data_IF_505311829962
#
_entry.id   IF_505311829962
#
_cell.length_a   1.000
_cell.length_b   1.000
_cell.length_c   1.000
_cell.angle_alpha   90.00
_cell.angle_beta   90.00
_cell.angle_gamma   90.00
#
_symmetry.space_group_name_H-M   'P 1'
#
loop_
_entity.id
_entity.type
_entity.pdbx_description
1 polymer ?
#
# COMPACT_ATOMS: atom_id res chain seq x y z
N UNK A 1 -0.97 21.88 8.86
CA UNK A 1 -0.04 23.01 8.47
C UNK A 1 1.19 22.15 8.05
N UNK A 2 1.80 22.76 7.13
CA UNK A 2 3.60 22.01 7.55
C UNK A 2 4.11 23.07 8.11
N UNK A 3 5.28 23.30 8.55
CA UNK A 3 6.39 24.24 9.37
C UNK A 3 6.18 25.60 8.53
N UNK A 4 5.59 25.34 7.01
CA UNK A 4 6.23 26.49 5.93
C UNK A 4 4.65 27.06 5.63
N UNK A 5 3.38 26.77 6.42
CA UNK A 5 2.49 27.61 5.68
C UNK A 5 1.62 27.11 4.33
N UNK A 6 1.99 25.77 3.85
CA UNK A 6 2.11 25.00 2.65
C UNK A 6 1.44 23.79 3.09
N UNK A 7 0.23 23.75 1.97
CA UNK A 7 -1.03 22.63 1.89
C UNK A 7 -0.42 21.13 2.05
N UNK A 8 -0.90 20.09 2.54
CA UNK A 8 -0.17 19.00 3.10
C UNK A 8 -0.91 18.56 2.02
N UNK A 9 0.21 17.56 0.92
CA UNK A 9 -0.15 17.15 -0.22
C UNK A 9 -0.29 15.13 0.20
N UNK A 10 -1.36 15.04 -0.02
CA UNK A 10 -1.53 13.29 0.19
C UNK A 10 -2.07 12.52 -0.98
N UNK A 11 -1.36 11.36 -1.62
CA UNK A 11 -1.51 10.63 -2.60
C UNK A 11 -2.16 9.26 -2.14
N UNK A 12 -3.00 8.72 -2.76
CA UNK A 12 -3.76 7.51 -2.46
C UNK A 12 -4.22 6.75 -3.20
N UNK A 13 -3.38 5.64 -3.72
CA UNK A 13 -3.61 4.93 -4.71
C UNK A 13 -5.02 3.65 -4.83
N UNK A 14 -5.63 3.23 -6.23
CA UNK A 14 -6.50 2.31 -5.80
C UNK A 14 -7.70 2.71 -5.01
N UNK A 15 -7.82 4.04 -4.83
CA UNK A 15 -9.04 5.45 -3.84
C UNK A 15 -10.47 4.96 -4.63
N UNK A 16 -10.52 4.59 -5.68
CA UNK A 16 -12.40 4.39 -6.07
C UNK A 16 -13.35 3.91 -4.87
N UNK A 17 -13.13 3.07 -4.26
CA UNK A 17 -14.12 2.39 -3.18
C UNK A 17 -13.06 2.09 -2.03
N UNK A 18 -13.88 1.33 -1.28
CA UNK A 18 -13.70 0.14 -0.13
C UNK A 18 -12.47 0.86 0.94
N UNK A 19 -11.40 0.50 1.20
CA UNK A 19 -9.97 1.15 2.19
C UNK A 19 -9.95 2.58 1.89
N UNK A 20 -9.61 1.99 -0.05
CA UNK A 20 -8.91 3.28 -0.44
C UNK A 20 -9.46 4.66 -0.75
N UNK A 21 -11.21 4.72 -0.97
CA UNK A 21 -12.03 5.66 -0.75
C UNK A 21 -11.89 5.99 0.50
N UNK A 22 -12.45 5.24 1.92
CA UNK A 22 -12.34 6.04 2.90
C UNK A 22 -11.34 6.61 3.73
N UNK A 23 -9.89 6.21 3.39
CA UNK A 23 -8.54 6.52 3.60
C UNK A 23 -8.86 8.14 3.20
N UNK A 24 -8.64 8.15 1.42
CA UNK A 24 -9.22 9.37 0.83
C UNK A 24 -10.07 10.64 1.78
N UNK A 25 -11.50 9.87 1.80
CA UNK A 25 -12.73 10.40 3.20
C UNK A 25 -11.66 10.63 4.41
N UNK A 26 -10.98 9.84 5.09
CA UNK A 26 -10.34 10.56 6.25
C UNK A 26 -9.41 11.76 6.18
N UNK A 27 -8.25 11.56 4.91
CA UNK A 27 -7.59 12.42 5.27
C UNK A 27 -8.14 14.10 4.83
N UNK A 28 -9.21 13.80 3.82
CA UNK A 28 -10.25 15.32 2.85
C UNK A 28 -10.89 15.73 4.81
N UNK A 29 -11.15 15.16 5.42
CA UNK A 29 -11.81 15.32 6.95
C UNK A 29 -10.71 16.16 7.83
N UNK A 30 -9.90 15.69 7.51
CA UNK A 30 -8.65 16.20 8.69
C UNK A 30 -7.61 17.18 8.40
N UNK A 31 -7.57 17.24 6.90
CA UNK A 31 -6.27 18.71 6.85
C UNK A 31 -7.84 19.25 5.84
N UNK A 32 -8.83 19.66 5.95
CA UNK A 32 -10.04 20.39 5.40
C UNK A 32 -9.17 21.18 3.71
N UNK A 33 -9.12 22.36 4.21
CA UNK A 33 -8.61 23.40 3.19
C UNK A 33 -7.25 23.56 3.41
N UNK A 34 -6.75 22.84 3.94
CA UNK A 34 -5.52 23.23 4.79
C UNK A 34 -4.58 21.69 3.86
N UNK A 35 -5.48 20.82 2.98
CA UNK A 35 -4.84 19.97 2.35
C UNK A 35 -5.68 19.12 0.88
N UNK A 36 -4.71 18.83 0.15
CA UNK A 36 -4.86 18.53 -1.11
C UNK A 36 -4.29 17.25 -0.75
N UNK A 37 -6.20 16.24 -1.22
CA UNK A 37 -5.68 15.15 -1.19
C UNK A 37 -5.92 14.20 -2.63
N UNK A 38 -4.96 13.66 -3.58
CA UNK A 38 -5.49 12.93 -4.53
C UNK A 38 -5.91 11.31 -4.39
N UNK A 39 -7.41 11.21 -5.07
CA UNK A 39 -7.59 9.94 -5.42
C UNK A 39 -7.55 9.52 -6.56
N UNK A 40 -6.28 8.65 -6.34
CA UNK A 40 -5.46 8.01 -7.68
C UNK A 40 -6.47 6.79 -7.61
N UNK A 41 -7.18 6.38 -9.14
CA UNK A 41 -7.47 5.40 -9.60
C UNK A 41 -7.39 4.80 -10.89
N UNK A 42 -7.32 3.79 -11.53
CA UNK A 42 -7.20 3.18 -13.17
C UNK A 42 -8.56 3.55 -13.45
N UNK A 43 -9.72 3.35 -13.42
CA UNK A 43 -10.76 3.63 -13.96
C UNK A 43 -10.82 5.51 -13.63
N UNK A 44 -10.72 6.01 -15.09
CA UNK A 44 -11.66 7.48 -14.76
C UNK A 44 -12.94 6.99 -14.43
N UNK A 45 -13.54 6.61 -14.91
CA UNK A 45 -15.28 7.15 -14.75
C UNK A 45 -15.21 6.51 -12.76
N UNK A 46 -14.97 5.10 -12.56
CA UNK A 46 -15.23 5.19 -11.51
C UNK A 46 -14.62 5.77 -10.23
N UNK A 47 -13.05 6.81 -10.97
CA UNK A 47 -12.42 7.58 -10.28
C UNK A 47 -13.02 8.40 -9.54
N UNK A 48 -13.57 9.12 -11.06
CA UNK A 48 -14.83 10.49 -10.89
C UNK A 48 -15.79 10.41 -10.39
N UNK A 49 -16.51 9.36 -9.97
CA UNK A 49 -18.09 8.91 -9.84
C UNK A 49 -17.52 8.91 -7.67
N UNK A 50 -16.25 8.59 -7.72
CA UNK A 50 -15.72 8.23 -6.17
C UNK A 50 -16.01 9.83 -5.72
N UNK A 51 -14.94 10.83 -6.73
CA UNK A 51 -14.82 11.92 -6.08
C UNK A 51 -16.27 12.85 -5.78
N UNK A 52 -17.15 12.50 -6.87
CA UNK A 52 -18.57 13.13 -6.50
C UNK A 52 -18.98 12.66 -5.35
N UNK A 53 -19.33 11.64 -5.35
CA UNK A 53 -19.65 10.84 -3.99
C UNK A 53 -18.96 11.86 -2.62
N UNK A 54 -17.92 11.97 -2.52
CA UNK A 54 -17.06 12.79 -1.17
C UNK A 54 -17.27 14.10 -1.51
N UNK A 55 -17.56 14.66 -2.99
CA UNK A 55 -18.01 16.15 -3.10
C UNK A 55 -19.66 15.95 -2.00
N UNK A 56 -20.14 15.23 -2.55
CA UNK A 56 -21.53 15.39 -1.75
C UNK A 56 -21.83 15.20 -0.45
N UNK A 57 -20.65 14.48 -0.05
CA UNK A 57 -19.91 14.83 1.66
C UNK A 57 -19.84 16.21 1.85
N UNK A 58 -19.23 17.11 1.29
CA UNK A 58 -18.24 18.05 1.56
C UNK A 58 -17.23 18.37 1.58
N UNK A 59 -16.50 17.44 0.79
CA UNK A 59 -15.15 17.39 0.56
C UNK A 59 -14.65 17.72 -0.61
N UNK A 60 -13.33 17.80 -1.36
CA UNK A 60 -12.71 18.01 -2.25
C UNK A 60 -11.54 17.73 -2.38
N UNK A 61 -11.65 16.26 -2.80
CA UNK A 61 -10.32 15.27 -3.23
C UNK A 61 -10.57 15.88 -4.41
N UNK A 62 -8.87 15.66 -5.38
CA UNK A 62 -8.86 15.30 -6.79
C UNK A 62 -8.55 14.24 -7.18
N UNK A 63 -9.27 14.06 -8.60
CA UNK A 63 -9.00 13.26 -9.25
C UNK A 63 -7.24 12.86 -9.61
N UNK A 64 -7.11 11.83 -9.64
CA UNK A 64 -5.69 11.61 -10.82
C UNK A 64 -5.75 10.05 -11.29
N UNK A 65 -5.85 9.80 -13.01
CA UNK A 65 -6.08 8.56 -13.35
C UNK A 65 -4.52 7.95 -13.43
N UNK A 66 -4.84 6.85 -12.54
CA UNK A 66 -2.83 6.09 -12.51
C UNK A 66 -3.40 4.41 -12.09
N UNK A 67 -2.94 3.77 -13.06
CA UNK A 67 -2.66 2.18 -13.65
C UNK A 67 -1.36 1.71 -12.52
N UNK A 68 -1.02 1.60 -11.51
CA UNK A 68 -0.04 1.52 -10.81
C UNK A 68 0.78 0.35 -11.68
N UNK A 69 0.56 -0.39 -12.93
CA UNK A 69 1.53 -1.37 -13.19
C UNK A 69 1.50 -0.96 -14.62
N UNK A 70 1.24 0.74 -14.87
CA UNK A 70 1.83 1.51 -15.66
C UNK A 70 2.96 2.32 -15.37
N UNK A 71 4.58 1.93 -15.54
CA UNK A 71 5.49 2.85 -15.10
C UNK A 71 5.72 3.88 -15.37
N UNK A 72 5.05 4.25 -16.66
CA UNK A 72 5.30 5.63 -16.68
C UNK A 72 4.28 6.63 -16.54
N UNK A 73 3.10 6.13 -16.51
CA UNK A 73 1.81 6.38 -15.59
C UNK A 73 2.48 7.00 -14.30
N UNK A 74 2.67 6.22 -13.60
CA UNK A 74 3.55 6.44 -11.75
C UNK A 74 4.66 7.18 -11.97
N UNK A 75 5.52 7.22 -12.64
CA UNK A 75 6.61 8.34 -13.05
C UNK A 75 5.85 9.65 -13.24
N UNK A 76 4.71 9.87 -14.22
CA UNK A 76 4.64 10.78 -14.51
C UNK A 76 3.28 11.49 -13.32
N UNK A 77 3.20 10.71 -12.66
CA UNK A 77 2.37 10.79 -11.12
C UNK A 77 3.40 11.85 -10.41
N UNK A 78 4.24 11.39 -10.22
CA UNK A 78 5.29 12.04 -9.08
C UNK A 78 5.45 13.03 -9.56
N UNK A 79 6.44 13.16 -10.98
CA UNK A 79 6.67 14.44 -11.69
C UNK A 79 5.37 15.54 -11.82
N UNK A 80 4.40 15.07 -11.93
CA UNK A 80 3.15 16.28 -11.56
C UNK A 80 3.35 16.86 -10.21
N UNK A 81 3.64 15.94 -9.33
CA UNK A 81 2.93 16.38 -8.07
C UNK A 81 4.11 17.19 -7.25
N UNK A 82 5.58 16.70 -7.60
CA UNK A 82 6.93 17.52 -8.10
C UNK A 82 6.99 18.65 -8.05
N UNK A 83 6.16 18.89 -9.69
CA UNK A 83 6.13 20.19 -10.06
C UNK A 83 4.97 21.21 -9.80
N UNK A 84 3.90 21.04 -9.23
CA UNK A 84 3.18 21.67 -8.71
C UNK A 84 2.59 21.59 -7.18
N UNK A 85 3.50 20.60 -6.44
CA UNK A 85 3.56 21.19 -4.77
C UNK A 85 4.95 20.85 -4.49
N UNK A 86 6.17 20.79 -5.13
CA UNK A 86 7.37 20.54 -4.91
C UNK A 86 7.90 19.26 -4.01
N UNK A 87 6.74 18.46 -3.92
CA UNK A 87 7.37 17.20 -2.78
C UNK A 87 5.62 16.55 -3.02
N UNK A 88 5.60 15.73 -1.85
CA UNK A 88 4.62 14.65 -1.27
C UNK A 88 4.56 14.17 -0.01
N UNK A 89 3.31 14.66 0.94
CA UNK A 89 3.79 14.61 2.56
C UNK A 89 3.50 13.05 2.53
N UNK A 90 2.08 12.45 2.08
CA UNK A 90 1.66 10.99 2.42
C UNK A 90 1.51 10.43 1.21
N UNK A 91 1.75 9.72 1.07
CA UNK A 91 1.41 8.45 -0.06
C UNK A 91 1.02 7.09 0.47
N UNK A 92 -0.06 6.80 0.45
CA UNK A 92 -0.69 5.52 0.76
C UNK A 92 -0.72 4.37 -0.64
N UNK A 93 -0.03 3.60 -1.16
CA UNK A 93 0.25 2.52 -1.41
C UNK A 93 -0.97 1.75 -1.28
N UNK A 94 -2.22 1.43 -1.82
CA UNK A 94 -3.34 0.38 -1.21
C UNK A 94 -3.64 -0.09 -2.46
N UNK A 95 -3.53 0.28 -3.60
CA UNK A 95 -3.55 -0.25 -4.87
C UNK A 95 -3.88 -1.67 -4.90
N UNK A 96 -4.68 -2.54 -5.26
CA UNK A 96 -4.45 -4.24 -4.76
C UNK A 96 -5.76 -4.81 -6.17
N UNK A 97 -5.07 -5.90 -6.56
CA UNK A 97 -5.88 -6.91 -7.57
C UNK A 97 -6.25 -7.45 -6.21
N UNK A 98 -7.99 -8.05 -6.39
CA UNK A 98 -8.69 -8.86 -6.16
C UNK A 98 -8.48 -10.29 -6.92
N UNK A 99 -8.56 -11.27 -5.68
CA UNK A 99 -8.84 -12.40 -6.20
C UNK A 99 -10.25 -13.14 -6.04
N UNK A 100 -10.51 -14.15 -6.79
CA UNK A 100 -12.41 -14.59 -7.26
C UNK A 100 -11.80 -15.91 -6.94
N UNK A 101 -13.13 -16.51 -6.60
CA UNK A 101 -12.98 -18.00 -6.10
C UNK A 101 -13.00 -18.69 -7.60
N UNK A 102 -13.63 -18.15 -8.96
CA UNK A 102 -14.11 -18.44 -9.92
C UNK A 102 -12.60 -18.82 -11.09
N UNK A 103 -11.40 -17.94 -10.53
CA UNK A 103 -10.09 -18.09 -11.21
C UNK A 103 -8.91 -18.96 -10.75
N UNK A 104 -8.50 -19.70 -11.27
CA UNK A 104 -7.40 -20.55 -10.59
C UNK A 104 -5.94 -19.23 -9.94
N UNK A 105 -5.40 -20.08 -9.27
CA UNK A 105 -3.93 -19.19 -8.72
C UNK A 105 -2.92 -19.09 -10.47
N UNK A 106 -2.77 -19.91 -10.66
CA UNK A 106 -1.93 -19.89 -12.15
C UNK A 106 -2.63 -18.98 -12.69
N UNK A 107 -4.05 -18.37 -13.42
CA UNK A 107 -4.34 -17.69 -14.21
C UNK A 107 -4.08 -15.94 -13.20
N UNK A 108 -4.48 -16.49 -12.31
CA UNK A 108 -4.37 -15.08 -11.26
C UNK A 108 -3.15 -14.25 -11.07
N UNK A 109 -1.97 -14.97 -10.73
CA UNK A 109 -0.85 -14.88 -10.08
C UNK A 109 0.00 -13.65 -10.58
N UNK A 110 0.50 -13.71 -11.96
CA UNK A 110 1.29 -12.74 -12.73
C UNK A 110 0.64 -11.37 -12.41
N UNK A 111 -1.00 -11.20 -13.03
CA UNK A 111 -1.51 -9.64 -12.70
C UNK A 111 -1.59 -9.72 -10.85
N UNK A 112 -1.62 -10.48 -10.44
CA UNK A 112 -1.83 -10.58 -8.70
C UNK A 112 -0.59 -9.59 -8.14
N UNK A 113 0.80 -10.35 -8.73
CA UNK A 113 1.80 -10.07 -8.23
C UNK A 113 2.77 -8.43 -8.78
N UNK A 114 2.22 -8.27 -10.00
CA UNK A 114 2.14 -7.32 -10.78
C UNK A 114 1.41 -6.24 -10.58
N UNK A 115 0.17 -6.13 -9.98
CA UNK A 115 -0.54 -5.04 -9.35
C UNK A 115 -0.10 -4.84 -7.42
N UNK A 116 0.03 -5.50 -7.30
CA UNK A 116 0.26 -5.60 -5.38
C UNK A 116 1.61 -5.43 -4.98
N UNK A 117 2.64 -5.91 -5.54
CA UNK A 117 4.13 -6.28 -5.31
C UNK A 117 4.41 -4.99 -6.33
N UNK A 118 5.09 -5.40 -7.56
CA UNK A 118 4.99 -4.61 -8.14
C UNK A 118 4.80 -3.03 -8.43
N UNK A 119 3.88 -3.06 -8.46
CA UNK A 119 2.92 -1.71 -8.23
C UNK A 119 3.19 -0.85 -7.31
N UNK A 120 3.87 -1.72 -5.91
CA UNK A 120 4.15 -1.07 -4.78
C UNK A 120 5.23 -0.22 -5.29
N UNK A 121 6.30 -1.49 -5.93
CA UNK A 121 8.26 -1.07 -6.04
C UNK A 121 8.29 0.01 -6.91
N UNK A 122 7.29 0.32 -7.64
CA UNK A 122 6.73 1.56 -8.92
C UNK A 122 6.68 3.25 -7.66
N UNK A 123 5.82 2.62 -7.26
CA UNK A 123 5.32 3.93 -6.05
C UNK A 123 6.53 4.48 -5.57
N UNK A 124 7.09 2.99 -4.50
CA UNK A 124 8.35 3.26 -3.77
C UNK A 124 9.45 4.18 -4.74
N UNK A 125 10.00 3.71 -6.01
CA UNK A 125 10.96 4.40 -6.88
C UNK A 125 10.77 5.43 -7.31
N UNK A 126 9.32 5.61 -8.00
CA UNK A 126 8.94 7.31 -7.92
C UNK A 126 8.97 8.34 -7.30
N UNK A 127 7.99 7.81 -6.31
CA UNK A 127 7.06 8.77 -5.00
C UNK A 127 8.39 9.28 -3.53
N UNK A 128 9.67 7.58 -3.84
CA UNK A 128 10.54 8.25 -2.55
C UNK A 128 11.29 9.28 -2.85
N UNK A 129 11.86 9.87 -4.11
CA UNK A 129 12.79 11.24 -4.05
C UNK A 129 11.62 12.28 -4.25
N UNK A 130 10.78 12.00 -4.14
CA UNK A 130 10.05 13.40 -3.86
C UNK A 130 9.15 13.86 -2.14
N UNK A 131 9.57 12.63 -1.65
CA UNK A 131 8.84 12.90 -0.51
C UNK A 131 9.44 14.52 0.15
N UNK A 132 8.94 15.01 0.79
CA UNK A 132 8.69 15.93 1.39
C UNK A 132 9.46 15.15 3.16
N UNK A 133 9.70 16.83 3.38
CA UNK A 133 10.52 16.12 5.15
C UNK A 133 9.37 16.30 6.07
N UNK A 134 9.40 15.37 6.66
CA UNK A 134 8.38 14.83 7.57
C UNK A 134 7.24 13.85 6.83
N UNK A 135 7.28 13.09 5.45
CA UNK A 135 6.77 12.78 5.09
C UNK A 135 6.11 11.48 5.45
N UNK A 136 5.30 10.87 5.02
CA UNK A 136 4.53 9.41 5.20
C UNK A 136 4.76 8.71 4.27
N UNK A 137 5.32 7.26 3.76
CA UNK A 137 5.31 6.96 2.69
C UNK A 137 4.33 5.07 3.44
N UNK A 138 3.17 5.18 3.49
CA UNK A 138 2.68 3.85 3.77
C UNK A 138 2.03 3.07 2.75
N UNK A 139 2.18 1.11 2.91
CA UNK A 139 1.82 0.24 2.24
C UNK A 139 0.68 -0.24 2.95
N UNK A 140 -0.21 -0.38 2.19
CA UNK A 140 -1.37 -1.31 2.82
C UNK A 140 -1.23 -2.59 2.57
N UNK A 141 -0.85 -3.02 3.53
CA UNK A 141 -0.46 -4.79 3.34
C UNK A 141 -1.68 -5.65 4.21
N UNK A 142 -1.14 -6.70 5.51
CA UNK A 142 -1.49 -7.21 6.18
C UNK A 142 -0.72 -8.20 7.10
N UNK A 143 -1.49 -8.25 8.56
CA UNK A 143 -0.76 -9.52 9.14
C UNK A 143 -0.49 -10.74 8.85
N UNK A 144 -1.19 -11.58 7.47
CA UNK A 144 -0.16 -12.37 6.48
C UNK A 144 1.19 -11.68 5.86
N UNK A 145 1.33 -10.38 5.62
CA UNK A 145 3.25 -10.10 5.56
C UNK A 145 4.07 -11.02 6.65
N UNK A 146 3.61 -11.63 7.49
CA UNK A 146 5.04 -11.80 8.13
C UNK A 146 5.72 -13.26 8.05
N UNK A 147 6.50 -13.61 8.07
CA UNK A 147 7.80 -14.43 7.95
C UNK A 147 7.17 -15.95 8.47
N UNK A 148 6.36 -15.91 9.57
CA UNK A 148 5.96 -17.12 10.00
C UNK A 148 4.44 -18.16 8.86
N UNK A 149 4.39 -17.08 8.21
CA UNK A 149 3.35 -18.00 7.95
C UNK A 149 4.32 -18.06 6.23
N UNK A 150 5.34 -18.54 6.16
CA UNK A 150 6.49 -19.15 5.28
C UNK A 150 7.31 -20.54 5.82
N UNK A 151 7.42 -21.07 5.56
CA UNK A 151 8.15 -22.79 6.22
C UNK A 151 9.66 -22.05 6.58
N UNK A 152 10.38 -22.60 7.24
CA UNK A 152 11.28 -21.84 7.91
C UNK A 152 12.88 -21.70 6.79
N UNK A 153 12.52 -22.77 5.76
CA UNK A 153 14.05 -22.88 4.87
C UNK A 153 13.66 -21.79 3.77
N UNK A 154 12.38 -21.11 3.65
CA UNK A 154 11.95 -19.70 3.04
C UNK A 154 12.54 -18.57 3.34
N UNK A 155 12.27 -18.63 4.56
CA UNK A 155 12.12 -17.06 5.44
C UNK A 155 13.54 -16.11 5.20
N UNK A 156 14.69 -16.95 4.87
CA UNK A 156 15.78 -16.40 4.28
C UNK A 156 15.74 -15.50 2.99
N UNK A 157 15.09 -16.16 2.29
CA UNK A 157 14.65 -15.57 0.72
C UNK A 157 14.28 -13.95 0.99
N UNK A 158 13.32 -13.65 2.07
CA UNK A 158 12.94 -12.58 2.24
C UNK A 158 13.78 -11.47 3.66
N UNK A 159 15.00 -11.93 3.44
CA UNK A 159 16.13 -10.65 4.43
C UNK A 159 15.98 -9.57 3.95
N UNK A 160 15.29 -8.58 4.17
CA UNK A 160 15.23 -7.21 3.71
C UNK A 160 16.24 -6.75 4.11
N UNK A 161 17.11 -6.81 4.94
CA UNK A 161 18.55 -6.40 5.48
C UNK A 161 19.11 -6.52 4.10
N UNK A 162 19.70 -7.66 3.45
CA UNK A 162 20.54 -7.94 2.46
C UNK A 162 19.91 -7.66 1.14
N UNK A 163 18.41 -7.51 0.97
CA UNK A 163 18.17 -7.75 -0.73
C UNK A 163 17.98 -6.38 -0.90
N UNK A 164 17.89 -6.23 -1.89
CA UNK A 164 17.29 -5.33 -3.03
C UNK A 164 15.59 -5.15 -3.70
N UNK A 165 15.32 -4.20 -3.96
CA UNK A 165 14.08 -4.39 -4.30
C UNK A 165 14.45 -5.04 -5.61
N UNK A 166 15.47 -4.68 -6.79
CA UNK A 166 15.31 -5.83 -7.94
C UNK A 166 15.78 -7.16 -7.43
N UNK A 167 16.34 -8.07 -6.43
CA UNK A 167 16.33 -8.93 -6.15
C UNK A 167 14.91 -9.50 -5.53
N UNK A 168 14.33 -8.81 -4.66
CA UNK A 168 12.93 -8.70 -4.52
C UNK A 168 12.20 -9.27 -5.18
N UNK A 169 11.79 -8.24 -6.80
CA UNK A 169 11.27 -8.74 -7.74
C UNK A 169 11.84 -10.08 -8.79
N UNK A 170 12.66 -10.42 -8.57
CA UNK A 170 13.77 -11.33 -9.20
C UNK A 170 13.20 -12.95 -8.36
N UNK A 171 12.66 -12.47 -7.13
CA UNK A 171 12.01 -13.83 -6.33
C UNK A 171 10.87 -13.57 -6.70
N UNK A 172 9.76 -12.52 -6.39
CA UNK A 172 8.38 -13.13 -7.00
C UNK A 172 8.38 -13.41 -8.27
N UNK A 173 9.13 -13.08 -8.85
CA UNK A 173 8.94 -13.90 -10.55
C UNK A 173 9.48 -15.42 -10.65
N UNK A 174 10.39 -15.56 -9.83
CA UNK A 174 10.52 -17.20 -9.76
C UNK A 174 8.99 -18.04 -9.14
N UNK A 175 8.39 -17.36 -7.72
CA UNK A 175 7.11 -18.14 -7.53
C UNK A 175 6.50 -17.84 -8.57
N UNK A 176 6.05 -16.86 -8.96
CA UNK A 176 5.07 -16.42 -10.48
C UNK A 176 5.20 -17.25 -10.94
N UNK A 177 6.29 -17.90 -11.79
CA UNK A 177 6.53 -19.20 -12.62
C UNK A 177 6.10 -20.23 -11.83
N UNK A 178 6.73 -20.71 -10.55
CA UNK A 178 6.32 -22.03 -9.44
C UNK A 178 4.56 -21.97 -9.58
N UNK A 179 4.11 -21.11 -9.67
CA UNK A 179 2.83 -20.71 -9.21
C UNK A 179 1.85 -21.50 -10.52
N UNK A 180 2.24 -20.84 -11.58
CA UNK A 180 1.60 -21.09 -13.04
C UNK A 180 1.97 -22.79 -13.50
N UNK A 181 3.30 -22.90 -13.28
CA UNK A 181 3.72 -24.24 -13.16
C UNK A 181 2.60 -25.16 -12.34
N UNK A 182 2.18 -24.58 -11.55
CA UNK A 182 1.65 -25.77 -10.23
C UNK A 182 2.49 -26.49 -9.35
N UNK A 183 3.66 -25.72 -9.31
CA UNK A 183 4.73 -26.36 -8.47
C UNK A 183 4.94 -25.79 -7.35
N UNK A 184 4.29 -24.62 -6.90
CA UNK A 184 4.72 -23.75 -5.72
C UNK A 184 4.35 -24.91 -4.36
N UNK A 185 3.36 -25.52 -4.03
CA UNK A 185 3.27 -26.03 -2.95
C UNK A 185 3.97 -27.73 -2.66
N UNK A 186 4.58 -27.29 -3.82
CA UNK A 186 5.99 -29.16 -4.23
C UNK A 186 7.38 -27.96 -3.79
N UNK A 187 7.49 -27.07 -3.69
CA UNK A 187 8.91 -26.49 -3.38
C UNK A 187 8.40 -25.43 -2.07
N UNK A 188 7.72 -25.88 -1.45
CA UNK A 188 7.22 -25.59 -0.19
C UNK A 188 6.56 -24.39 -0.10
N UNK A 189 5.96 -23.57 -1.19
CA UNK A 189 5.11 -22.21 -0.52
C UNK A 189 3.79 -22.72 -0.16
N UNK A 190 3.43 -21.39 0.14
CA UNK A 190 1.83 -21.48 1.32
C UNK A 190 0.73 -21.75 -0.07
N UNK A 191 -0.18 -22.03 0.26
CA UNK A 191 -0.97 -22.03 -1.04
C UNK A 191 -1.83 -21.21 -1.00
N UNK A 192 -1.64 -20.20 -0.31
CA UNK A 192 -2.23 -18.88 -0.90
C UNK A 192 -0.95 -17.99 -1.18
N UNK A 193 -1.88 -17.39 -2.39
CA UNK A 193 -0.87 -16.75 -3.40
C UNK A 193 -0.98 -15.23 -2.35
N UNK A 194 -1.89 -14.67 -1.92
CA UNK A 194 -1.88 -13.84 -1.10
C UNK A 194 -1.18 -13.19 0.16
N UNK A 195 -0.19 -14.49 0.75
CA UNK A 195 0.42 -14.38 1.83
C UNK A 195 1.77 -13.98 1.08
N UNK A 196 2.55 -14.36 0.38
CA UNK A 196 3.54 -14.58 -0.71
C UNK A 196 3.60 -13.22 -0.98
N UNK A 197 2.59 -12.46 -1.90
CA UNK A 197 2.33 -11.29 -1.96
C UNK A 197 2.43 -10.19 -0.76
N UNK A 198 1.51 -10.43 0.40
CA UNK A 198 1.57 -9.60 1.79
C UNK A 198 3.16 -9.77 2.27
N UNK A 199 3.86 -10.55 2.44
CA UNK A 199 5.20 -10.86 3.16
C UNK A 199 6.17 -9.50 1.78
N UNK A 200 6.44 -10.01 0.49
CA UNK A 200 6.84 -9.51 -0.53
C UNK A 200 6.37 -8.06 -0.04
N UNK A 201 5.35 -7.23 0.26
CA UNK A 201 5.08 -5.86 0.30
C UNK A 201 5.70 -5.29 1.90
N UNK A 202 5.78 -6.17 2.83
CA UNK A 202 6.68 -5.47 3.83
C UNK A 202 7.81 -5.63 3.76
N UNK A 203 8.35 -6.33 2.93
CA UNK A 203 9.76 -6.40 2.31
C UNK A 203 10.01 -5.49 1.64
N UNK A 204 9.34 -4.96 1.13
CA UNK A 204 9.33 -3.74 0.23
C UNK A 204 9.42 -2.36 1.26
N UNK A 205 8.85 -2.23 1.71
CA UNK A 205 8.79 -1.19 3.13
C UNK A 205 10.10 -1.65 4.10
N UNK A 206 10.35 -2.51 4.00
CA UNK A 206 11.88 -2.87 5.13
C UNK A 206 12.55 -2.49 3.85
N UNK A 207 13.09 -3.20 3.30
CA UNK A 207 13.76 -2.40 1.91
C UNK A 207 14.16 -0.73 1.48
N UNK A 208 13.20 -0.20 1.66
CA UNK A 208 12.76 1.15 1.18
C UNK A 208 13.29 2.26 2.56
N UNK A 209 13.02 1.48 3.77
CA UNK A 209 13.20 2.44 5.21
C UNK A 209 14.55 2.23 5.69
N UNK A 210 15.03 0.99 5.06
CA UNK A 210 16.72 0.64 5.04
C UNK A 210 17.82 1.84 4.64
N UNK A 211 16.95 1.92 2.88
CA UNK A 211 17.72 2.86 1.95
C UNK A 211 17.55 4.42 1.95
N UNK A 212 16.57 4.28 2.60
CA UNK A 212 16.11 6.14 3.25
C UNK A 212 16.64 6.17 4.48
N UNK A 213 17.56 7.78 4.37
CA UNK A 213 17.93 8.31 5.55
C UNK A 213 16.69 8.56 6.40
N UNK A 214 16.93 8.22 7.60
CA UNK A 214 16.00 9.04 9.05
C UNK A 214 15.88 10.46 9.17
N UNK A 215 16.96 11.20 8.39
CA UNK A 215 17.76 12.21 8.94
C UNK A 215 16.55 13.18 8.38
N UNK A 216 15.61 12.94 7.57
CA UNK A 216 14.19 13.98 6.73
C UNK A 216 13.17 13.92 7.73
N UNK A 217 12.79 13.44 9.21
CA UNK A 217 11.88 12.71 9.45
C UNK A 217 10.89 12.16 8.33
N UNK A 218 11.29 11.30 7.73
CA UNK A 218 10.16 10.68 6.82
C UNK A 218 9.68 9.17 7.74
N UNK A 219 8.79 8.82 7.63
CA UNK A 219 8.19 7.67 7.99
C UNK A 219 7.86 6.78 7.25
N UNK A 220 8.67 5.28 7.05
CA UNK A 220 8.01 4.13 5.85
C UNK A 220 7.27 3.18 6.59
N UNK A 221 6.37 2.74 6.47
CA UNK A 221 6.05 1.67 7.49
C UNK A 221 4.91 1.05 6.10
N UNK A 222 4.43 -0.09 7.08
CA UNK A 222 3.20 -1.41 6.33
C UNK A 222 2.50 -1.34 7.04
N UNK A 223 1.25 -1.02 6.37
CA UNK A 223 -0.28 -0.81 7.74
C UNK A 223 -0.88 -2.35 7.10
N UNK A 224 -0.90 -2.86 8.35
CA UNK A 224 -2.39 -3.78 8.19
C UNK A 224 -3.64 -3.93 8.95
N UNK A 225 -5.11 -2.88 8.00
CA UNK A 225 -6.10 -2.93 8.23
C UNK A 225 -6.75 -3.79 9.24
N UNK A 226 -6.57 -4.54 9.18
CA UNK A 226 -7.51 -5.64 9.66
C UNK A 226 -8.42 -6.52 8.69
N UNK A 227 -9.38 -7.07 9.28
CA UNK A 227 -10.29 -7.79 8.45
C UNK A 227 -11.35 -6.79 8.73
N UNK A 228 -11.29 -6.49 7.26
CA UNK A 228 -12.61 -5.51 6.64
C UNK A 228 -13.55 -5.79 5.72
N UNK A 229 -14.70 -5.42 6.05
CA UNK A 229 -15.88 -6.16 4.93
C UNK A 229 -15.39 -4.97 4.11
N UNK A 230 -15.42 -5.53 2.56
CA UNK A 230 -15.24 -5.14 1.30
C UNK A 230 -15.83 -6.26 0.51
N UNK A 231 -15.87 -6.28 -1.12
CA UNK A 231 -16.61 -6.92 -1.90
C UNK A 231 -14.78 -8.11 -2.17
N UNK A 232 -14.06 -7.25 -1.89
CA UNK A 232 -12.16 -8.51 -1.95
C UNK A 232 -12.00 -9.27 -0.72
N UNK A 233 -12.72 -8.44 0.44
CA UNK A 233 -12.68 -9.98 1.30
C UNK A 233 -13.77 -10.69 1.44
N UNK A 234 -14.96 -10.44 1.31
CA UNK A 234 -16.48 -11.14 1.96
C UNK A 234 -15.96 -12.66 0.92
N UNK A 235 -15.35 -12.94 -0.12
CA UNK A 235 -15.23 -14.72 -0.63
C UNK A 235 -14.68 -15.18 -0.21
N UNK A 236 -13.55 -14.90 0.88
CA UNK A 236 -12.64 -15.55 1.36
C UNK A 236 -12.53 -15.87 2.88
N UNK A 237 -13.85 -15.04 3.55
CA UNK A 237 -14.07 -15.57 5.28
C UNK A 237 -15.69 -16.10 5.37
N UNK A 238 -15.84 -17.11 5.58
CA UNK A 238 -17.11 -17.97 6.30
C UNK A 238 -17.61 -16.63 7.02
N UNK A 239 -16.94 -16.07 7.75
CA UNK A 239 -17.79 -15.50 8.82
C UNK A 239 -17.00 -13.99 9.24
N UNK A 240 -17.94 -12.98 8.72
CA UNK A 240 -17.35 -11.73 8.99
C UNK A 240 -18.08 -10.81 9.74
N UNK A 241 -18.44 -11.43 11.27
CA UNK A 241 -19.50 -10.69 12.17
C UNK A 241 -18.10 -9.60 12.70
N UNK A 242 -16.55 -10.23 13.10
CA UNK A 242 -15.60 -9.03 13.58
C UNK A 242 -14.84 -8.09 12.37
N UNK A 243 -15.56 -8.14 11.17
CA UNK A 243 -15.26 -7.54 10.17
C UNK A 243 -15.38 -5.80 10.47
N UNK A 244 -14.23 -5.04 10.17
CA UNK A 244 -14.69 -3.01 10.20
C UNK A 244 -15.65 -3.06 9.21
N UNK A 245 -15.77 -2.19 9.24
CA UNK A 245 -16.30 -1.09 8.07
C UNK A 245 -15.28 -0.51 7.26
N UNK A 246 -15.22 -0.17 5.67
CA UNK A 246 -14.15 0.34 5.55
C UNK A 246 -13.48 1.74 6.19
N UNK A 247 -14.63 2.21 6.85
CA UNK A 247 -14.35 3.68 7.18
C UNK A 247 -13.69 3.90 8.68
N UNK A 248 -14.08 2.34 9.16
CA UNK A 248 -13.26 1.89 10.54
C UNK A 248 -11.65 1.44 10.47
N UNK A 249 -11.83 0.53 9.17
CA UNK A 249 -10.39 -0.12 8.61
C UNK A 249 -9.51 1.22 8.70
N UNK A 250 -9.79 2.45 8.41
CA UNK A 250 -9.15 3.58 7.73
C UNK A 250 -8.67 4.06 8.84
N UNK A 251 -9.11 4.17 9.90
CA UNK A 251 -9.20 5.06 10.85
C UNK A 251 -7.38 4.78 11.64
N UNK A 252 -7.46 3.69 11.69
CA UNK A 252 -5.31 2.74 12.34
C UNK A 252 -4.71 3.37 10.44
N UNK A 253 -4.74 3.00 9.57
CA UNK A 253 -3.96 3.73 8.62
C UNK A 253 -3.65 4.74 8.26
N UNK A 254 -5.03 5.97 8.60
CA UNK A 254 -4.73 7.32 8.44
C UNK A 254 -4.22 7.72 9.58
N UNK A 255 -4.36 7.35 10.77
CA UNK A 255 -3.44 7.49 12.03
C UNK A 255 -2.17 7.28 11.55
N UNK A 256 -1.74 6.40 11.17
CA UNK A 256 0.08 5.84 11.00
C UNK A 256 -0.03 6.90 9.95
N UNK A 257 -0.52 7.58 8.88
CA UNK A 257 -0.44 8.37 7.42
C UNK A 257 -0.11 9.70 8.08
N UNK A 258 -0.08 10.14 9.52
CA UNK A 258 -1.03 10.93 10.02
C UNK A 258 -0.23 11.59 11.54
N UNK A 259 0.62 10.91 11.30
CA UNK A 259 1.85 10.95 12.70
C UNK A 259 1.99 12.28 12.49
N UNK A 260 2.51 12.89 14.06
CA UNK A 260 2.87 14.58 14.18
C UNK A 260 4.96 14.52 13.58
N UNK A 261 4.68 15.87 13.12
CA UNK A 261 6.34 15.44 12.16
C UNK A 261 7.28 15.80 13.89
N UNK A 262 8.64 15.02 13.66
CA UNK A 262 9.51 14.32 14.52
C UNK A 262 9.48 13.39 15.68
N UNK A 263 7.90 12.42 14.80
CA UNK A 263 7.88 11.17 14.78
C UNK A 263 9.24 10.65 14.18
N UNK A 264 9.54 9.33 15.08
CA UNK A 264 10.95 8.52 14.77
C UNK A 264 10.83 7.47 14.60
N UNK A 265 9.29 6.74 14.97
CA UNK A 265 8.97 5.27 15.53
C UNK A 265 7.19 5.22 15.30
N UNK A 266 6.70 4.23 14.32
CA UNK A 266 6.90 2.93 13.99
C UNK A 266 7.94 3.26 12.85
N UNK A 267 9.09 2.50 12.28
CA UNK A 267 10.30 2.97 10.40
C UNK A 267 10.44 1.38 10.39
N UNK A 268 9.83 1.00 9.24
CA UNK A 268 10.36 -0.12 8.29
C UNK A 268 9.39 -0.99 9.08
N UNK A 269 8.23 -1.01 9.94
CA UNK A 269 7.62 -2.08 10.42
C UNK A 269 6.00 -1.99 9.89
N UNK A 270 5.65 -3.04 9.84
CA UNK A 270 4.23 -4.04 10.32
C UNK A 270 3.46 -3.59 11.12
N UNK A 271 2.50 -2.61 10.98
CA UNK A 271 1.34 -1.66 11.66
C UNK A 271 0.25 -2.37 11.86
N UNK A 272 -0.37 -3.02 12.88
CA UNK A 272 -1.77 -3.06 13.27
C UNK A 272 -2.63 -2.91 14.51
N UNK A 273 -3.30 -2.36 14.55
CA UNK A 273 -4.45 -1.23 15.79
C UNK A 273 -3.06 -0.81 16.69
N UNK A 274 -2.50 -0.42 15.61
CA UNK A 274 -1.32 0.80 16.54
C UNK A 274 -0.36 -0.12 17.42
N UNK A 275 0.09 -1.09 16.72
CA UNK A 275 0.81 -1.55 17.45
C UNK A 275 1.71 -2.42 16.39
N UNK A 276 2.99 -2.42 16.54
CA UNK A 276 3.86 -3.14 15.79
C UNK A 276 4.10 -4.80 16.04
N UNK A 277 3.75 -5.17 14.74
CA UNK A 277 3.45 -6.76 14.37
C UNK A 277 5.11 -7.37 14.23
N UNK A 278 5.97 -8.27 14.79
CA UNK A 278 6.79 -8.79 14.16
C UNK A 278 6.88 -9.33 13.13
N UNK A 279 7.94 -8.84 12.31
CA UNK A 279 7.74 -9.52 10.70
C UNK A 279 8.54 -10.82 10.77
N UNK A 280 9.25 -11.04 11.45
CA UNK A 280 10.06 -13.19 11.70
C UNK A 280 9.00 -13.39 12.73
N UNK A 281 7.91 -13.21 13.46
CA UNK A 281 7.32 -14.19 14.26
C UNK A 281 6.01 -14.45 13.59
#
# INVERSE_FOLDING_TARGET
>A
MTANGESTVAFVTGANQGLGLSLVRALSRQFGEDGIVYLAARSAERGQQAVRQLRDEGLSPEFYQLDVRDTDQVNEAAETLRERHGGVDIVLSNAAQRRTRDVSDADTIRGFIDTNNHGTHRMIRAFGPILNDNARFIVVASAFGRLRYLREELRPRFDAAAMTLDGLEKLLAEYTALVEAGEDQAAGWPSSINVVSKIGQVAAVRIMARDHARQRGILIDAACPGLIDTEASRPWFDDMSTAKSADEGAVDVAWLATLPAGTTEPYGELVQYRVVLDYQA
#
